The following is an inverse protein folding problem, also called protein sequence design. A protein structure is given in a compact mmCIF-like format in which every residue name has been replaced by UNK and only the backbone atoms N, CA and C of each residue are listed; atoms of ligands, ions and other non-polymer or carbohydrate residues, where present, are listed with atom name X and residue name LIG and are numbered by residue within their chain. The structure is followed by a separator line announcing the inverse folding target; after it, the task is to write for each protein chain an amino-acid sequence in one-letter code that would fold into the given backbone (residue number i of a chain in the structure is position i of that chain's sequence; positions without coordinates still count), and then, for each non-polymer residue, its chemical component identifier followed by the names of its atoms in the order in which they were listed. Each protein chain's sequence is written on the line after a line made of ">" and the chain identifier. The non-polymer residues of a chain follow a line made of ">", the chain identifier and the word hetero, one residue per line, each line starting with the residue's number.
data_IF_499230704885
#
_entry.id   IF_499230704885
#
_cell.length_a   1.000
_cell.length_b   1.000
_cell.length_c   1.000
_cell.angle_alpha   90.00
_cell.angle_beta   90.00
_cell.angle_gamma   90.00
#
_symmetry.space_group_name_H-M   'P 1'
#
loop_
_entity.id
_entity.type
_entity.pdbx_description
1 polymer ?
#
# COMPACT_ATOMS: atom_id res chain seq x y z
N UNK A 1 -2.84 10.78 -45.73
CA UNK A 1 -3.94 10.25 -45.38
C UNK A 1 -3.61 10.56 -43.47
N UNK A 2 -4.54 11.52 -43.14
CA UNK A 2 -3.88 11.83 -41.67
C UNK A 2 -4.86 11.44 -40.70
N UNK A 3 -4.46 11.13 -40.07
CA UNK A 3 -5.23 10.39 -38.56
C UNK A 3 -5.93 11.15 -37.55
N UNK A 4 -6.93 11.56 -37.41
CA UNK A 4 -7.64 12.52 -36.94
C UNK A 4 -7.47 12.33 -35.84
N UNK A 5 -6.68 12.96 -34.40
CA UNK A 5 -6.58 12.73 -32.78
C UNK A 5 -8.14 12.79 -32.85
N UNK A 6 -8.96 11.60 -31.91
CA UNK A 6 -10.19 12.09 -31.09
C UNK A 6 -9.93 13.27 -30.02
N UNK A 7 -10.50 14.42 -30.20
CA UNK A 7 -10.24 15.65 -29.43
C UNK A 7 -11.57 15.38 -27.73
N UNK A 8 -12.04 14.50 -27.97
CA UNK A 8 -13.29 14.16 -27.00
C UNK A 8 -12.86 13.03 -26.14
N UNK A 9 -11.72 12.53 -25.42
CA UNK A 9 -11.46 11.46 -24.36
C UNK A 9 -11.61 12.28 -23.06
N UNK A 10 -12.67 12.20 -22.23
CA UNK A 10 -13.11 13.33 -21.19
C UNK A 10 -11.58 12.71 -20.14
N UNK A 11 -10.98 13.76 -19.94
CA UNK A 11 -10.02 13.71 -18.87
C UNK A 11 -10.72 13.82 -17.29
N UNK A 12 -10.77 12.10 -17.07
CA UNK A 12 -10.87 12.10 -15.47
C UNK A 12 -10.30 12.50 -14.63
N UNK A 13 -10.58 13.99 -14.18
CA UNK A 13 -10.53 14.73 -13.13
C UNK A 13 -10.67 13.92 -11.81
N UNK A 14 -9.37 13.22 -11.15
CA UNK A 14 -9.37 12.58 -9.92
C UNK A 14 -10.31 13.55 -8.60
N UNK A 15 -11.00 13.49 -8.00
CA UNK A 15 -11.17 14.33 -7.12
C UNK A 15 -9.96 13.95 -5.82
N UNK A 16 -8.83 14.09 -5.91
CA UNK A 16 -7.84 13.85 -4.44
C UNK A 16 -8.70 14.52 -3.24
N UNK A 17 -9.17 13.89 -1.83
CA UNK A 17 -9.74 14.24 -1.05
C UNK A 17 -8.44 13.98 -0.37
N UNK A 18 -7.69 15.32 -0.13
CA UNK A 18 -6.62 15.01 1.26
C UNK A 18 -7.19 15.28 2.21
N UNK A 19 -7.23 14.18 2.99
CA UNK A 19 -7.55 14.53 4.67
C UNK A 19 -6.34 14.62 5.28
N UNK A 20 -6.25 15.61 6.10
CA UNK A 20 -4.75 15.93 6.74
C UNK A 20 -5.50 15.50 8.24
N UNK A 21 -5.65 14.21 8.52
CA UNK A 21 -6.33 13.62 9.68
C UNK A 21 -7.41 14.02 10.43
N UNK A 22 -8.41 13.42 10.50
CA UNK A 22 -9.45 12.82 11.68
C UNK A 22 -10.54 12.00 10.70
N UNK A 23 -10.08 11.09 10.81
CA UNK A 23 -11.37 10.12 10.70
C UNK A 23 -11.75 9.38 11.94
N UNK A 24 -12.37 9.02 12.60
CA UNK A 24 -12.92 8.07 13.72
C UNK A 24 -13.53 7.22 13.77
N UNK A 25 -12.92 6.00 14.45
CA UNK A 25 -13.59 5.53 15.09
C UNK A 25 -12.59 4.72 16.70
N UNK A 26 -13.11 5.92 16.98
CA UNK A 26 -12.62 6.15 18.79
C UNK A 26 -10.89 5.16 18.43
N UNK A 27 -10.47 5.50 18.57
CA UNK A 27 -8.71 4.34 18.84
C UNK A 27 -7.43 4.15 17.70
N UNK A 28 -7.78 5.48 17.33
CA UNK A 28 -6.33 6.04 16.88
C UNK A 28 -5.41 6.91 17.52
N UNK A 29 -5.09 6.58 18.51
CA UNK A 29 -4.83 7.29 19.90
C UNK A 29 -2.97 8.02 19.10
N UNK A 30 -3.07 9.24 18.83
CA UNK A 30 -2.11 9.84 18.62
C UNK A 30 -1.29 10.32 17.48
N UNK A 31 -1.42 11.77 16.59
CA UNK A 31 -0.92 12.14 15.44
C UNK A 31 0.31 11.41 14.85
N UNK A 32 -0.03 10.21 14.04
CA UNK A 32 1.21 10.02 12.70
C UNK A 32 0.89 9.87 10.99
N UNK A 33 -0.32 9.98 10.85
CA UNK A 33 -0.80 10.01 9.44
C UNK A 33 -0.47 11.67 8.83
N UNK A 34 0.84 12.00 7.95
CA UNK A 34 0.40 13.58 7.44
C UNK A 34 -0.55 13.28 6.45
N UNK A 35 -0.77 12.39 5.46
CA UNK A 35 -1.27 12.34 4.20
C UNK A 35 -2.50 11.25 3.82
N UNK A 36 -3.94 10.84 3.69
CA UNK A 36 -4.76 10.02 3.46
C UNK A 36 -4.97 10.82 2.28
N UNK A 37 -4.86 10.45 1.32
CA UNK A 37 -5.58 10.38 -0.05
C UNK A 37 -6.22 9.62 -0.40
N UNK A 38 -8.08 9.74 -0.71
CA UNK A 38 -9.03 8.94 -1.36
C UNK A 38 -9.35 9.63 -2.64
N UNK A 39 -9.24 9.35 -3.22
CA UNK A 39 -9.46 9.60 -4.96
C UNK A 39 -11.03 9.01 -5.30
N UNK A 40 -11.69 9.73 -5.28
CA UNK A 40 -13.05 9.82 -5.43
C UNK A 40 -13.03 10.49 -7.18
N UNK A 41 -14.02 9.84 -7.82
CA UNK A 41 -14.63 10.51 -9.34
C UNK A 41 -15.37 11.58 -9.18
N UNK A 42 -14.63 12.61 -10.53
CA UNK A 42 -15.77 13.75 -10.01
C UNK A 42 -17.03 13.97 -10.97
N UNK A 43 -17.59 12.85 -11.43
CA UNK A 43 -18.49 12.67 -12.44
C UNK A 43 -19.76 11.87 -11.85
N UNK A 44 -20.63 13.13 -12.35
CA UNK A 44 -22.17 12.32 -11.56
C UNK A 44 -23.11 11.59 -12.05
N UNK A 45 -22.37 11.13 -13.93
CA UNK A 45 -23.09 9.76 -14.31
C UNK A 45 -22.94 8.36 -13.89
N UNK A 46 -23.72 8.04 -13.07
CA UNK A 46 -23.36 7.04 -12.35
C UNK A 46 -23.67 5.14 -13.14
N UNK A 47 -23.11 5.31 -14.21
CA UNK A 47 -23.27 4.46 -15.03
C UNK A 47 -22.10 3.51 -15.31
N UNK A 48 -20.56 3.98 -15.18
CA UNK A 48 -19.28 3.46 -15.57
C UNK A 48 -19.31 2.94 -14.02
N UNK A 49 -18.74 1.97 -13.93
CA UNK A 49 -17.49 0.86 -13.37
C UNK A 49 -16.60 1.77 -12.60
N UNK A 50 -16.74 2.84 -11.85
CA UNK A 50 -15.34 3.77 -11.08
C UNK A 50 -14.55 3.15 -9.86
N UNK A 51 -13.26 3.20 -10.68
CA UNK A 51 -11.97 2.71 -9.95
C UNK A 51 -12.24 3.42 -8.53
N UNK A 52 -12.08 3.39 -7.39
CA UNK A 52 -11.79 4.20 -5.88
C UNK A 52 -10.39 3.66 -5.83
N UNK A 53 -9.36 4.17 -5.18
CA UNK A 53 -8.21 3.96 -4.37
C UNK A 53 -8.37 4.83 -3.42
N UNK A 54 -7.78 4.12 -2.19
CA UNK A 54 -7.07 4.38 -0.99
C UNK A 54 -5.54 4.57 -1.24
N UNK A 55 -5.13 6.12 -1.08
CA UNK A 55 -3.36 6.49 -0.70
C UNK A 55 -3.28 6.80 0.59
N UNK A 56 -2.47 5.90 1.07
CA UNK A 56 -1.57 6.80 2.49
C UNK A 56 -0.12 6.53 2.24
N UNK A 57 0.36 7.86 2.54
CA UNK A 57 1.60 8.63 2.96
C UNK A 57 1.79 8.92 3.96
N UNK A 58 3.31 8.69 4.61
CA UNK A 58 3.51 9.18 5.87
C UNK A 58 5.23 8.80 5.78
N UNK A 59 5.45 10.17 6.65
CA UNK A 59 7.10 9.94 6.71
C UNK A 59 7.46 8.84 8.24
N UNK A 60 6.66 8.23 8.71
CA UNK A 60 6.41 7.85 10.00
C UNK A 60 7.39 8.61 11.13
N UNK A 61 7.65 9.65 11.01
CA UNK A 61 8.35 10.72 11.92
C UNK A 61 7.78 10.19 13.02
N UNK A 62 8.29 10.25 14.52
CA UNK A 62 7.98 9.86 16.05
C UNK A 62 7.25 8.92 16.25
N UNK A 63 6.96 7.34 15.15
CA UNK A 63 6.77 6.17 15.07
C UNK A 63 7.98 5.51 15.41
N UNK A 64 7.73 4.60 16.37
CA UNK A 64 9.02 3.33 16.68
C UNK A 64 8.95 2.22 15.75
N UNK A 65 8.91 1.47 14.96
CA UNK A 65 9.07 0.06 14.77
C UNK A 65 9.76 -1.05 14.96
N UNK A 66 9.82 -1.86 16.05
CA UNK A 66 10.60 -3.02 16.63
C UNK A 66 10.78 -4.21 15.28
N UNK A 67 10.44 -3.45 14.45
CA UNK A 67 10.79 -4.52 13.67
C UNK A 67 12.77 -5.43 13.62
N UNK A 68 12.66 -6.43 13.06
CA UNK A 68 14.19 -7.02 12.94
C UNK A 68 14.88 -6.17 11.91
N UNK A 69 16.15 -5.90 12.26
CA UNK A 69 17.32 -5.59 11.12
C UNK A 69 17.04 -6.27 9.72
N UNK A 70 17.03 -5.59 8.74
CA UNK A 70 17.21 -3.82 8.57
C UNK A 70 15.89 -2.47 8.91
N UNK A 71 14.92 -3.72 8.93
CA UNK A 71 13.82 -2.92 8.82
C UNK A 71 13.13 -2.13 10.16
N UNK A 72 14.14 -2.27 11.60
CA UNK A 72 13.78 -1.49 12.80
C UNK A 72 13.99 0.14 12.37
N UNK A 73 13.51 1.03 13.20
CA UNK A 73 13.55 2.64 12.87
C UNK A 73 12.97 3.07 14.16
N UNK A 74 13.74 3.92 14.78
CA UNK A 74 13.97 4.46 15.99
C UNK A 74 12.22 5.83 15.86
N UNK A 75 12.02 6.68 16.68
CA UNK A 75 11.02 7.27 16.48
C UNK A 75 11.70 8.92 15.63
N UNK A 76 12.98 9.36 16.15
CA UNK A 76 13.47 10.41 15.55
C UNK A 76 13.71 10.15 13.74
N UNK A 77 13.88 8.91 13.66
CA UNK A 77 14.15 8.65 12.43
C UNK A 77 13.44 8.84 11.24
N UNK A 78 13.18 9.52 9.77
CA UNK A 78 12.61 9.66 8.94
C UNK A 78 12.88 8.08 8.21
N UNK A 79 11.91 7.73 7.74
CA UNK A 79 11.41 6.85 6.63
C UNK A 79 9.77 6.77 5.85
N UNK A 80 10.13 7.11 4.65
CA UNK A 80 8.46 6.97 3.90
C UNK A 80 8.02 5.61 3.65
N UNK A 81 6.82 5.82 4.01
CA UNK A 81 5.78 4.90 3.52
C UNK A 81 4.75 5.45 3.15
N UNK A 82 4.54 4.13 1.60
CA UNK A 82 3.36 4.73 0.94
C UNK A 82 2.72 3.52 0.98
N UNK A 83 1.23 3.33 0.69
CA UNK A 83 -0.10 2.23 0.54
C UNK A 83 -0.78 2.30 -0.39
N UNK A 84 -1.14 1.98 -1.11
CA UNK A 84 -1.76 1.91 -2.05
C UNK A 84 -2.90 0.78 -2.76
N UNK A 85 -4.28 0.83 -2.45
CA UNK A 85 -4.85 0.41 -2.28
C UNK A 85 -6.51 0.14 -3.49
N UNK A 86 -6.39 -0.79 -3.93
CA UNK A 86 -7.86 -0.82 -5.17
C UNK A 86 -9.08 -1.20 -3.85
N UNK A 87 -9.92 -0.04 -3.58
CA UNK A 87 -11.08 -0.42 -2.85
C UNK A 87 -12.29 -0.54 -3.32
N UNK A 88 -12.38 -0.60 -4.73
CA UNK A 88 -13.78 -0.78 -5.33
C UNK A 88 -13.46 -0.43 -7.12
N UNK A 89 -14.15 -1.40 -7.70
CA UNK A 89 -14.37 -1.61 -9.47
C UNK A 89 -13.00 -1.54 -9.98
N UNK A 90 -11.99 -1.58 -9.55
CA UNK A 90 -10.50 -1.99 -10.03
C UNK A 90 -10.66 -3.22 -11.19
N UNK A 91 -9.62 -3.70 -11.91
CA UNK A 91 -9.80 -5.15 -12.09
C UNK A 91 -9.13 -6.03 -11.56
N UNK A 92 -8.21 -5.66 -10.53
CA UNK A 92 -7.59 -6.62 -9.19
C UNK A 92 -8.07 -5.61 -8.39
N UNK A 93 -7.81 -6.63 -7.32
CA UNK A 93 -8.14 -6.03 -5.80
C UNK A 93 -6.31 -6.04 -5.53
N UNK A 94 -5.36 -5.10 -5.78
CA UNK A 94 -4.54 -4.81 -5.49
C UNK A 94 -4.14 -4.07 -4.10
N UNK A 95 -3.40 -4.40 -3.52
CA UNK A 95 -2.59 -3.60 -2.18
C UNK A 95 -0.82 -3.79 -2.19
N UNK A 96 -0.48 -2.03 -3.00
CA UNK A 96 0.84 -1.76 -3.07
C UNK A 96 1.36 -1.09 -1.73
N UNK A 97 2.54 -1.24 -1.51
CA UNK A 97 3.46 -0.72 -0.57
C UNK A 97 4.84 -0.48 -0.63
N UNK A 98 4.81 0.50 -0.09
CA UNK A 98 6.55 0.63 -0.29
C UNK A 98 7.14 1.54 1.19
N UNK A 99 8.27 1.07 1.42
CA UNK A 99 9.16 1.14 3.03
C UNK A 99 10.29 1.90 2.80
N UNK A 100 10.60 2.72 2.93
CA UNK A 100 11.96 3.58 2.90
C UNK A 100 13.14 3.54 1.66
N UNK A 101 12.33 3.10 0.91
CA UNK A 101 13.06 2.69 -0.79
C UNK A 101 13.88 1.56 -0.78
N UNK A 102 13.82 0.65 0.39
CA UNK A 102 14.87 -0.58 0.17
C UNK A 102 13.67 -1.77 0.04
N UNK A 103 11.84 -1.29 0.42
CA UNK A 103 10.97 -2.20 0.09
C UNK A 103 9.92 -1.90 -0.43
N UNK A 104 9.50 -2.78 -1.46
CA UNK A 104 8.16 -2.85 -2.23
C UNK A 104 7.82 -3.98 -1.98
N UNK A 105 6.19 -4.33 -1.95
CA UNK A 105 5.21 -5.26 -1.59
C UNK A 105 4.07 -5.51 -2.91
N UNK A 106 3.79 -6.29 -3.73
CA UNK A 106 2.48 -6.18 -4.43
C UNK A 106 1.53 -7.46 -4.10
N UNK A 107 0.51 -6.86 -3.66
CA UNK A 107 -0.35 -8.60 -3.32
C UNK A 107 -2.13 -8.14 -3.87
N UNK A 108 -2.30 -9.38 -3.83
CA UNK A 108 -3.52 -9.63 -4.08
C UNK A 108 -4.32 -9.87 -3.42
N UNK A 109 -5.51 -9.38 -2.46
CA UNK A 109 -6.44 -9.69 -1.80
C UNK A 109 -7.75 -10.25 -2.39
N UNK A 110 -8.61 -11.05 -1.75
CA UNK A 110 -9.87 -11.54 -1.56
C UNK A 110 -10.88 -10.37 -1.77
N UNK A 111 -11.91 -9.96 -2.73
CA UNK A 111 -12.36 -8.95 -2.62
C UNK A 111 -13.68 -9.35 -0.98
N UNK A 112 -13.78 -10.12 -1.12
CA UNK A 112 -15.16 -10.76 -0.02
C UNK A 112 -14.65 -10.69 1.18
N UNK A 113 -12.90 -11.26 1.30
CA UNK A 113 -12.18 -11.05 2.86
C UNK A 113 -10.75 -10.53 2.28
N UNK A 114 -10.84 -8.86 2.38
CA UNK A 114 -9.59 -8.35 2.33
C UNK A 114 -8.65 -8.40 2.94
N UNK A 115 -8.56 -9.23 4.33
CA UNK A 115 -7.49 -9.69 4.91
C UNK A 115 -6.60 -11.02 4.55
N UNK A 116 -7.46 -11.92 3.44
CA UNK A 116 -7.15 -13.15 2.82
C UNK A 116 -6.69 -12.78 1.56
N UNK A 117 -4.82 -13.11 1.69
CA UNK A 117 -4.16 -12.42 0.44
C UNK A 117 -3.93 -13.87 -0.45
N UNK A 118 -4.24 -13.97 -1.88
CA UNK A 118 -4.57 -14.70 -2.21
C UNK A 118 -2.65 -14.81 -3.57
N UNK A 119 -2.07 -14.09 -3.71
CA UNK A 119 -0.83 -14.30 -4.51
C UNK A 119 0.03 -12.73 -3.47
N UNK A 120 1.27 -12.47 -3.66
CA UNK A 120 2.21 -11.50 -3.41
C UNK A 120 3.31 -11.67 -3.60
N UNK A 121 3.90 -10.68 -4.00
CA UNK A 121 5.38 -10.45 -3.62
C UNK A 121 6.04 -9.40 -2.62
N UNK A 122 6.80 -9.74 -2.29
CA UNK A 122 7.91 -8.86 -0.87
C UNK A 122 8.97 -8.31 -1.72
N UNK A 123 9.71 -7.56 -2.42
CA UNK A 123 11.05 -7.21 -2.27
C UNK A 123 11.56 -6.80 -1.71
N UNK A 124 12.82 -6.93 -1.39
CA UNK A 124 14.17 -6.36 -0.64
C UNK A 124 15.08 -6.38 -1.61
N UNK A 125 15.99 -4.66 -0.93
CA UNK A 125 16.93 -4.64 -1.41
C UNK A 125 16.62 -3.45 -2.56
N UNK A 126 15.27 -3.05 -2.89
CA UNK A 126 14.94 -1.97 -3.53
C UNK A 126 14.80 -3.01 -5.34
N UNK A 127 13.91 -2.23 -6.33
CA UNK A 127 13.21 -2.65 -7.32
C UNK A 127 11.74 -2.63 -7.26
N UNK A 128 10.89 -2.66 -8.06
CA UNK A 128 9.39 -2.75 -8.05
C UNK A 128 9.05 -4.12 -7.68
N UNK A 129 7.88 -4.63 -7.03
CA UNK A 129 7.48 -5.25 -6.71
C UNK A 129 6.94 -6.62 -7.77
N UNK A 130 6.70 -7.87 -7.88
CA UNK A 130 6.10 -8.53 -9.44
C UNK A 130 5.60 -9.23 -8.61
N UNK A 131 3.64 -8.80 -9.20
CA UNK A 131 2.60 -9.68 -8.65
C UNK A 131 3.12 -10.90 -9.36
N UNK A 132 3.40 -12.08 -8.48
CA UNK A 132 3.35 -13.35 -9.29
C UNK A 132 2.00 -14.51 -10.13
N UNK A 133 2.78 -15.43 -10.60
CA UNK A 133 1.50 -15.87 -11.59
C UNK A 133 0.46 -16.38 -10.66
N UNK A 134 1.04 -17.69 -9.76
CA UNK A 134 0.74 -18.65 -9.28
C UNK A 134 0.36 -17.89 -7.89
N UNK A 135 -1.13 -18.54 -7.14
CA UNK A 135 -1.39 -18.40 -5.84
C UNK A 135 -0.04 -18.54 -4.86
N UNK A 136 0.03 -17.69 -3.84
CA UNK A 136 0.78 -18.18 -2.72
C UNK A 136 2.09 -16.71 -2.16
N UNK A 137 2.94 -16.23 -1.27
CA UNK A 137 3.52 -15.49 -0.78
C UNK A 137 4.61 -15.47 -1.61
N UNK A 138 5.89 -14.42 -2.13
CA UNK A 138 6.99 -15.32 -2.34
C UNK A 138 8.12 -13.84 -1.55
N UNK A 139 8.92 -13.90 -1.02
CA UNK A 139 9.52 -12.60 -0.63
C UNK A 139 11.19 -12.81 -1.62
N UNK A 140 11.59 -12.02 -1.95
CA UNK A 140 12.61 -12.04 -3.06
C UNK A 140 13.97 -10.86 -3.16
N UNK A 141 14.74 -10.81 -3.20
CA UNK A 141 15.68 -9.84 -2.90
C UNK A 141 17.12 -10.26 -2.11
N UNK A 142 18.00 -8.20 -1.65
CA UNK A 142 19.09 -8.35 -1.43
C UNK A 142 19.07 -7.60 -0.04
N UNK A 143 18.98 -8.08 0.95
CA UNK A 143 19.36 -7.51 2.44
C UNK A 143 20.89 -8.10 3.05
N UNK A 144 21.45 -7.03 3.57
CA UNK A 144 22.52 -7.04 4.36
C UNK A 144 22.74 -8.34 5.20
N UNK A 145 21.90 -8.25 6.29
CA UNK A 145 21.55 -9.81 7.35
C UNK A 145 20.22 -9.85 6.97
N UNK A 146 19.68 -10.72 7.28
CA UNK A 146 18.14 -11.40 7.33
C UNK A 146 18.57 -12.27 8.59
N UNK A 147 18.07 -12.51 9.93
CA UNK A 147 17.81 -13.41 10.80
C UNK A 147 16.73 -14.19 11.02
N UNK A 148 16.37 -14.96 10.05
CA UNK A 148 15.41 -15.99 10.05
C UNK A 148 14.40 -16.19 11.35
N UNK A 149 15.40 -16.82 12.28
CA UNK A 149 15.04 -16.79 13.72
C UNK A 149 14.06 -15.57 14.25
N UNK A 150 15.02 -14.42 14.18
CA UNK A 150 14.07 -13.17 14.80
C UNK A 150 13.08 -12.97 14.21
N UNK A 151 12.64 -13.38 12.88
CA UNK A 151 11.49 -13.47 12.26
C UNK A 151 10.29 -13.87 12.49
N UNK A 152 10.86 -15.36 12.52
CA UNK A 152 9.83 -16.67 13.41
C UNK A 152 9.44 -16.51 14.97
N UNK A 153 10.37 -15.87 15.24
CA UNK A 153 9.57 -15.73 16.63
C UNK A 153 8.90 -14.58 16.26
N UNK A 154 8.93 -13.47 16.01
CA UNK A 154 8.38 -12.41 15.86
C UNK A 154 6.83 -12.71 14.90
N UNK A 155 6.94 -13.35 14.22
CA UNK A 155 5.50 -13.96 13.41
C UNK A 155 4.46 -14.80 14.41
N UNK A 156 5.41 -15.57 15.48
CA UNK A 156 4.20 -16.20 16.35
C UNK A 156 4.35 -15.55 17.34
N UNK A 157 4.68 -14.37 17.93
CA UNK A 157 4.04 -13.20 18.53
C UNK A 157 2.80 -12.70 18.24
N UNK A 158 2.94 -12.53 16.81
CA UNK A 158 2.02 -11.51 15.87
C UNK A 158 0.88 -12.26 16.07
N UNK A 159 1.08 -13.39 15.34
CA UNK A 159 0.11 -14.75 15.33
C UNK A 159 -0.89 -15.25 16.88
N UNK A 160 -0.31 -14.91 17.59
CA UNK A 160 -1.26 -15.60 19.14
C UNK A 160 -1.53 -14.33 19.98
N UNK A 161 -1.84 -12.98 19.37
CA UNK A 161 -2.46 -11.98 19.50
C UNK A 161 -3.84 -11.84 19.20
#
# INVERSE_FOLDING_TARGET
>A
MQTIADKNKPEIKDIVLRADGKFGAKQLARNYFRVVELALPADRDAKRKRNVQLKVSSNLEGVQLNLPPPFSKNKKDFRQLYVVMNIRNADKALLKTTYGGEYEGIFEYDRQNPVLITRGEVRLGGGPAVLPRSDGLRIVGQVRELSLDIWSNLIKQIGES
#
